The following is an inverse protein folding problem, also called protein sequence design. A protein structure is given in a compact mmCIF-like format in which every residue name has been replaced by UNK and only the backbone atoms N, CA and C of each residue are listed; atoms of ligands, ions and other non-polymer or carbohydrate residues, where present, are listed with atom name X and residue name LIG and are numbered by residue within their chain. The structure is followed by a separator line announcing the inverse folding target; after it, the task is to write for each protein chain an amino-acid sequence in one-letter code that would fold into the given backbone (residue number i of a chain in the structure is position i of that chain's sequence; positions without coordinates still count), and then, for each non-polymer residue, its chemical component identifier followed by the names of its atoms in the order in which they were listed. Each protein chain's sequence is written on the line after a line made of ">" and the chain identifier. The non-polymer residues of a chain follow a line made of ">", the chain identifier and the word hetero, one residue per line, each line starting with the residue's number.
data_IF_961373966590
#
_entry.id   IF_961373966590
#
_cell.length_a   1.000
_cell.length_b   1.000
_cell.length_c   1.000
_cell.angle_alpha   90.00
_cell.angle_beta   90.00
_cell.angle_gamma   90.00
#
_symmetry.space_group_name_H-M   'P 1'
#
loop_
_entity.id
_entity.type
_entity.pdbx_description
1 polymer ?
#
# COMPACT_ATOMS: atom_id res chain seq x y z
N UNK A 1 -0.31 -7.34 -6.59
CA UNK A 1 -1.71 -7.17 -7.93
C UNK A 1 -2.86 -5.72 -7.56
N UNK A 2 -2.75 -5.44 -6.92
CA UNK A 2 -3.51 -4.21 -6.68
C UNK A 2 -2.48 -2.85 -7.53
N UNK A 3 -1.50 -2.98 -7.23
CA UNK A 3 -0.89 -1.78 -7.85
C UNK A 3 0.36 -2.15 -8.97
N UNK A 4 -0.05 -1.70 -10.29
CA UNK A 4 0.71 -1.88 -11.72
C UNK A 4 2.53 -1.55 -11.53
N UNK A 5 2.58 -2.48 -11.36
CA UNK A 5 4.56 -1.75 -12.06
C UNK A 5 4.55 -1.74 -10.17
N UNK A 6 4.33 -2.14 -9.07
CA UNK A 6 4.24 -1.75 -7.52
C UNK A 6 6.30 -2.07 -7.34
N UNK A 7 6.98 -3.14 -7.74
CA UNK A 7 7.87 -3.47 -7.71
C UNK A 7 9.08 -2.48 -8.29
N UNK A 8 8.77 -2.02 -9.64
CA UNK A 8 9.16 0.06 -10.19
C UNK A 8 9.25 0.49 -9.10
N UNK A 9 7.72 1.36 -9.24
CA UNK A 9 7.64 2.11 -8.07
C UNK A 9 8.48 2.04 -6.34
N UNK A 10 8.04 1.30 -6.24
CA UNK A 10 8.49 0.96 -4.67
C UNK A 10 10.52 0.65 -4.36
N UNK A 11 10.87 0.41 -5.77
CA UNK A 11 12.74 0.09 -6.30
C UNK A 11 13.30 1.67 -5.36
N UNK A 12 13.20 2.48 -4.81
CA UNK A 12 13.90 3.58 -4.21
C UNK A 12 14.16 3.36 -2.92
N UNK A 13 12.83 2.97 -2.54
CA UNK A 13 12.27 2.51 -1.27
C UNK A 13 13.03 1.49 -0.69
N UNK A 14 12.95 0.73 -1.52
CA UNK A 14 13.57 -0.50 -0.69
C UNK A 14 15.28 -0.53 -0.71
N UNK A 15 15.61 0.27 -1.44
CA UNK A 15 17.31 1.27 -0.76
C UNK A 15 17.38 1.74 0.26
N UNK A 16 16.77 2.30 0.66
CA UNK A 16 16.12 2.66 1.61
C UNK A 16 17.14 1.87 3.01
N UNK A 17 15.81 0.27 2.97
CA UNK A 17 16.26 -0.42 4.15
C UNK A 17 17.02 -1.69 3.71
N UNK A 18 17.92 -1.15 2.52
CA UNK A 18 19.13 -2.40 2.07
C UNK A 18 20.41 -2.62 3.45
N UNK A 19 20.79 -3.30 4.37
CA UNK A 19 21.60 -3.11 5.35
C UNK A 19 23.20 -2.75 4.41
N UNK A 20 23.49 -1.68 5.39
CA UNK A 20 24.88 -0.83 5.22
C UNK A 20 24.86 0.34 4.62
N UNK A 21 23.21 0.57 3.61
CA UNK A 21 23.61 2.29 3.39
C UNK A 21 22.79 3.02 4.92
N UNK A 22 23.41 3.73 3.94
CA UNK A 22 22.65 5.15 5.28
C UNK A 22 21.71 5.57 4.32
N UNK A 23 20.55 5.64 5.25
CA UNK A 23 19.33 6.18 4.95
C UNK A 23 19.14 8.04 4.49
N UNK A 24 19.02 7.90 2.99
CA UNK A 24 18.93 9.49 2.99
C UNK A 24 18.04 9.47 1.87
N UNK A 25 16.82 9.92 2.62
CA UNK A 25 15.73 10.20 1.45
C UNK A 25 15.74 11.16 0.92
N UNK A 26 15.76 10.92 -0.81
CA UNK A 26 16.21 12.02 -1.87
C UNK A 26 14.57 12.16 -2.72
N UNK A 27 14.98 12.85 -3.15
CA UNK A 27 13.50 13.09 -4.58
C UNK A 27 13.05 11.82 -5.26
N UNK A 28 13.57 11.34 -5.41
CA UNK A 28 13.44 9.81 -5.99
C UNK A 28 12.52 8.73 -5.29
N UNK A 29 13.25 9.25 -3.72
CA UNK A 29 12.15 8.20 -2.82
C UNK A 29 10.88 9.00 -2.43
N UNK A 30 10.68 10.26 -2.77
CA UNK A 30 9.25 10.96 -1.91
C UNK A 30 8.61 10.92 -3.36
N UNK A 31 9.04 11.35 -4.17
CA UNK A 31 8.51 10.99 -5.60
C UNK A 31 7.50 9.33 -5.89
N UNK A 32 8.69 8.31 -5.24
CA UNK A 32 8.10 6.85 -5.29
C UNK A 32 7.32 6.65 -3.73
N UNK A 33 7.16 7.41 -2.91
CA UNK A 33 6.26 7.31 -1.82
C UNK A 33 4.96 8.17 -2.04
N UNK A 34 4.58 9.05 -2.43
CA UNK A 34 3.37 9.90 -3.21
C UNK A 34 2.63 9.25 -4.02
N UNK A 35 3.54 8.33 -5.39
CA UNK A 35 3.16 7.64 -6.34
C UNK A 35 2.83 6.35 -5.79
N UNK A 36 2.76 6.06 -4.82
CA UNK A 36 2.35 4.84 -4.11
C UNK A 36 1.01 5.19 -2.94
N UNK A 37 1.47 6.22 -2.59
CA UNK A 37 0.15 6.90 -2.03
C UNK A 37 -1.22 6.64 -2.99
N UNK A 38 -0.93 7.73 -4.11
CA UNK A 38 -1.95 8.04 -5.37
C UNK A 38 -2.19 6.31 -5.85
N UNK A 39 -1.51 5.64 -6.17
CA UNK A 39 -1.39 4.13 -6.48
C UNK A 39 -2.37 3.19 -5.86
N UNK A 40 -2.59 3.95 -3.98
CA UNK A 40 -3.39 2.82 -3.26
C UNK A 40 -4.33 3.41 -2.94
N UNK A 41 -4.64 4.74 -3.10
CA UNK A 41 -5.70 5.25 -2.86
C UNK A 41 -7.14 5.58 -4.49
N UNK A 42 -6.44 4.94 -5.01
CA UNK A 42 -6.46 4.65 -6.32
C UNK A 42 -7.62 3.93 -7.10
N UNK A 43 -8.99 3.61 -7.20
CA UNK A 43 -9.89 2.61 -7.79
C UNK A 43 -9.18 1.28 -8.44
N UNK A 44 -9.24 -0.37 -8.29
CA UNK A 44 -10.14 -0.68 -7.98
C UNK A 44 -10.36 -0.68 -6.31
N UNK A 45 -9.56 -0.46 -5.63
CA UNK A 45 -9.43 -0.43 -4.19
C UNK A 45 -10.34 0.38 -3.48
N UNK A 46 -10.78 1.06 -3.81
CA UNK A 46 -12.10 2.07 -3.21
C UNK A 46 -13.49 1.59 -4.50
N UNK A 47 -13.65 0.41 -4.64
CA UNK A 47 -15.22 0.00 -4.96
C UNK A 47 -16.10 0.23 -4.11
N UNK A 48 -17.09 0.79 -4.29
CA UNK A 48 -18.95 1.07 -3.76
C UNK A 48 -19.23 -0.44 -3.04
N UNK A 49 -19.18 -0.57 -1.55
CA UNK A 49 -19.71 -1.43 -1.48
C UNK A 49 -20.76 -2.26 -1.96
N UNK A 50 -21.23 -3.72 -2.95
CA UNK A 50 -22.14 -4.39 -2.74
C UNK A 50 -22.51 -5.30 -1.86
N UNK A 51 -23.47 -5.16 -1.23
CA UNK A 51 -24.43 -5.91 -0.17
C UNK A 51 -24.35 -7.25 -0.63
N UNK A 52 -24.27 -7.21 -1.79
CA UNK A 52 -25.17 -8.84 -2.79
C UNK A 52 -23.66 -10.17 -2.45
N UNK A 53 -22.73 -9.11 -2.40
CA UNK A 53 -20.98 -9.50 -2.32
C UNK A 53 -20.84 -10.20 -1.43
N UNK A 54 -19.90 -11.63 -1.25
CA UNK A 54 -19.08 -11.67 0.36
C UNK A 54 -17.53 -10.87 0.01
N UNK A 55 -17.07 -10.41 1.37
CA UNK A 55 -16.25 -9.85 1.77
C UNK A 55 -15.32 -10.62 2.40
N UNK A 56 -14.38 -10.19 2.44
CA UNK A 56 -13.07 -10.63 3.57
C UNK A 56 -12.73 -9.32 4.26
N UNK A 57 -12.71 -9.40 5.14
CA UNK A 57 -12.48 -8.74 6.80
C UNK A 57 -11.50 -9.22 7.05
N UNK A 58 -9.59 -8.51 7.06
CA UNK A 58 -8.86 -8.70 7.36
C UNK A 58 -8.99 -7.41 8.51
N UNK A 59 -8.46 -7.88 9.86
CA UNK A 59 -7.92 -7.18 11.00
C UNK A 59 -6.34 -7.34 11.62
N UNK A 60 -6.09 -6.30 11.83
CA UNK A 60 -4.81 -5.97 13.19
C UNK A 60 -5.30 -5.16 13.93
N UNK A 61 -4.38 -5.54 15.37
CA UNK A 61 -4.99 -4.69 16.65
C UNK A 61 -3.50 -4.48 16.72
N UNK A 62 -3.16 -3.72 17.36
CA UNK A 62 -1.87 -3.57 18.45
C UNK A 62 -2.24 -2.98 19.84
N UNK A 63 -1.47 -3.03 20.70
CA UNK A 63 -1.88 -2.36 22.36
C UNK A 63 -2.80 -0.80 21.96
N UNK A 64 -2.00 -0.34 20.77
CA UNK A 64 -2.77 1.73 21.22
C UNK A 64 -3.46 1.60 19.84
N UNK A 65 -3.60 0.67 19.08
CA UNK A 65 -4.68 0.51 17.75
C UNK A 65 -5.09 -0.25 16.92
N UNK A 66 -5.94 -0.09 16.07
CA UNK A 66 -6.86 -1.27 15.42
C UNK A 66 -7.02 -0.82 13.97
N UNK A 67 -6.31 -1.49 12.93
CA UNK A 67 -7.01 -1.16 11.62
C UNK A 67 -7.52 -2.61 10.79
N UNK A 68 -8.03 -2.23 9.74
CA UNK A 68 -9.10 -2.93 8.83
C UNK A 68 -8.90 -3.02 7.47
N UNK A 69 -9.11 -3.83 6.95
CA UNK A 69 -9.11 -3.65 5.39
C UNK A 69 -10.00 -4.56 4.94
N UNK A 70 -11.13 -3.65 4.01
CA UNK A 70 -12.12 -4.77 3.64
C UNK A 70 -11.80 -4.61 1.85
N UNK A 71 -11.85 -6.15 1.92
CA UNK A 71 -11.43 -6.52 0.39
C UNK A 71 -12.83 -7.40 -0.06
N UNK A 72 -13.37 -7.40 -1.58
CA UNK A 72 -14.34 -7.64 -2.20
C UNK A 72 -13.72 -9.54 -2.83
N UNK A 73 -14.67 -10.57 -2.61
CA UNK A 73 -14.66 -11.57 -2.96
C UNK A 73 -14.67 -11.58 -3.99
N UNK A 74 -13.71 -11.45 -5.34
CA UNK A 74 -14.13 -11.66 -6.83
C UNK A 74 -14.52 -13.27 -6.86
#
# INVERSE_FOLDING_TARGET
>A
RFVKGFSSIARPLHRLIENKQKFLWTDECEEAFNSLKVALTSSPILVYPDPEKQFILDTDASHESVGAVFIPRN
#
